data_IF_041098118483
#
_entry.id   IF_041098118483
#
_cell.length_a   1.000
_cell.length_b   1.000
_cell.length_c   1.000
_cell.angle_alpha   90.00
_cell.angle_beta   90.00
_cell.angle_gamma   90.00
#
_symmetry.space_group_name_H-M   'P 1'
#
loop_
_entity.id
_entity.type
_entity.pdbx_description
1 polymer ?
#
# COMPACT_ATOMS: atom_id res chain seq x y z
N UNK A 1 -15.07 -32.84 -9.24
CA UNK A 1 -13.42 -32.97 -8.80
C UNK A 1 -13.04 -32.23 -9.63
N UNK A 2 -12.41 -31.02 -9.05
CA UNK A 2 -11.72 -29.69 -9.36
C UNK A 2 -10.56 -30.39 -10.38
N UNK A 3 -10.12 -29.98 -11.58
CA UNK A 3 -8.87 -30.86 -12.26
C UNK A 3 -8.03 -29.59 -11.60
N UNK A 4 -6.82 -30.46 -11.11
CA UNK A 4 -5.69 -29.75 -10.61
C UNK A 4 -5.01 -28.92 -11.67
N UNK A 5 -4.92 -27.56 -12.21
CA UNK A 5 -4.00 -27.08 -13.41
C UNK A 5 -3.00 -27.10 -13.64
N UNK A 6 -2.40 -27.98 -14.52
CA UNK A 6 -0.66 -28.07 -14.79
C UNK A 6 -0.03 -27.06 -14.65
N UNK A 7 1.30 -26.77 -13.58
CA UNK A 7 1.68 -25.30 -14.28
C UNK A 7 2.40 -24.85 -15.47
N UNK A 8 2.53 -25.83 -16.46
CA UNK A 8 2.88 -26.23 -18.21
C UNK A 8 2.30 -26.57 -18.17
N UNK A 9 1.01 -26.49 -19.69
CA UNK A 9 1.07 -25.08 -19.96
C UNK A 9 0.31 -24.05 -19.67
N UNK A 10 -0.89 -25.01 -18.84
CA UNK A 10 -2.14 -24.06 -18.52
C UNK A 10 -1.91 -22.96 -17.74
N UNK A 11 -0.90 -23.04 -16.24
CA UNK A 11 -1.27 -21.92 -14.99
C UNK A 11 -0.09 -21.03 -15.93
N UNK A 12 1.10 -21.48 -16.70
CA UNK A 12 1.67 -20.53 -17.29
C UNK A 12 1.84 -19.53 -18.15
N UNK A 13 0.65 -20.24 -18.74
CA UNK A 13 -0.16 -19.62 -20.01
C UNK A 13 -0.89 -18.17 -19.66
N UNK A 14 -1.72 -18.03 -18.51
CA UNK A 14 -2.49 -17.94 -17.47
C UNK A 14 -1.66 -16.46 -16.98
N UNK A 15 -0.25 -17.16 -16.28
CA UNK A 15 0.63 -15.80 -15.48
C UNK A 15 0.84 -14.59 -17.02
N UNK A 16 1.45 -15.31 -17.98
CA UNK A 16 2.46 -14.62 -19.00
C UNK A 16 0.71 -13.27 -19.48
N UNK A 17 -0.35 -13.92 -19.50
CA UNK A 17 -1.40 -12.99 -20.26
C UNK A 17 -1.79 -12.02 -19.26
N UNK A 18 -1.58 -12.33 -17.61
CA UNK A 18 -1.93 -11.33 -17.14
C UNK A 18 -1.46 -10.26 -16.94
N UNK A 19 0.61 -10.59 -17.01
CA UNK A 19 1.03 -9.59 -16.74
C UNK A 19 1.12 -8.83 -18.29
N UNK A 20 1.28 -9.70 -19.23
CA UNK A 20 1.07 -8.81 -20.64
C UNK A 20 -0.36 -7.75 -20.30
N UNK A 21 -1.12 -7.91 -20.09
CA UNK A 21 -2.17 -7.32 -19.82
C UNK A 21 -2.12 -6.02 -18.50
N UNK A 22 -1.67 -6.08 -17.14
CA UNK A 22 -1.07 -5.18 -16.83
C UNK A 22 0.13 -4.29 -17.02
N UNK A 23 0.93 -5.18 -17.86
CA UNK A 23 2.09 -4.02 -18.86
C UNK A 23 1.07 -3.41 -19.80
N UNK A 24 0.43 -3.95 -20.40
CA UNK A 24 -0.48 -2.67 -21.52
C UNK A 24 -1.37 -2.03 -20.79
N UNK A 25 -1.88 -2.10 -19.57
CA UNK A 25 -2.64 -1.07 -18.74
C UNK A 25 -1.55 -0.06 -18.26
N UNK A 26 -0.74 -0.56 -18.01
CA UNK A 26 0.60 0.47 -17.56
C UNK A 26 1.03 1.41 -18.46
N UNK A 27 1.33 1.10 -19.64
CA UNK A 27 1.50 1.37 -20.78
C UNK A 27 0.91 2.84 -21.08
N UNK A 28 -0.60 2.20 -21.65
CA UNK A 28 -2.07 2.96 -21.64
C UNK A 28 -1.53 4.13 -20.97
N UNK A 29 -2.07 3.72 -19.23
CA UNK A 29 -1.68 4.78 -18.57
C UNK A 29 -0.79 5.74 -18.38
N UNK A 30 0.18 5.01 -18.65
CA UNK A 30 1.74 6.24 -19.36
C UNK A 30 2.03 7.19 -19.79
N UNK A 31 1.00 6.77 -21.01
CA UNK A 31 0.38 7.52 -22.21
C UNK A 31 -0.18 8.93 -22.08
N UNK A 32 -1.37 8.35 -21.34
CA UNK A 32 -2.39 8.73 -21.09
C UNK A 32 -2.28 10.23 -20.15
N UNK A 33 -1.34 9.66 -19.19
CA UNK A 33 -1.15 10.12 -17.73
C UNK A 33 0.22 10.46 -17.74
N UNK A 34 1.52 10.90 -18.74
CA UNK A 34 2.49 11.41 -18.40
C UNK A 34 2.92 11.94 -16.96
N UNK A 35 3.90 11.47 -16.36
CA UNK A 35 4.19 11.14 -14.74
C UNK A 35 4.77 12.50 -14.94
N UNK A 36 3.79 13.85 -14.39
CA UNK A 36 5.51 14.89 -14.19
C UNK A 36 6.42 14.74 -13.66
N UNK A 37 7.33 15.24 -14.56
CA UNK A 37 8.71 15.57 -14.16
C UNK A 37 9.00 16.43 -12.69
N UNK A 38 9.30 16.28 -11.70
CA UNK A 38 9.01 16.61 -10.51
C UNK A 38 9.09 18.51 -10.59
N UNK A 39 8.39 18.74 -9.38
CA UNK A 39 8.35 19.90 -9.57
C UNK A 39 9.79 21.17 -9.66
N UNK A 40 10.31 21.86 -10.88
CA UNK A 40 11.16 22.48 -10.84
C UNK A 40 11.94 23.37 -9.08
N UNK A 41 12.85 23.11 -8.70
CA UNK A 41 13.15 23.49 -7.42
C UNK A 41 13.41 25.13 -8.05
N UNK A 42 12.68 25.48 -7.17
CA UNK A 42 12.63 27.58 -6.98
C UNK A 42 12.63 28.07 -5.71
N UNK A 43 13.78 28.63 -5.18
CA UNK A 43 14.14 28.71 -3.77
C UNK A 43 13.38 29.96 -3.68
N UNK A 44 12.68 30.80 -4.40
CA UNK A 44 12.22 32.32 -4.10
C UNK A 44 10.61 31.95 -3.90
N UNK A 45 9.86 30.69 -3.71
CA UNK A 45 9.06 30.22 -3.51
C UNK A 45 8.36 29.24 -2.50
N UNK A 46 7.37 29.88 -1.03
CA UNK A 46 7.50 28.72 -0.46
C UNK A 46 6.75 27.37 -0.51
N UNK A 47 7.40 26.46 -0.50
CA UNK A 47 7.41 25.22 -1.00
C UNK A 47 6.60 24.19 0.19
N UNK A 48 5.76 23.40 0.49
CA UNK A 48 5.24 22.45 1.45
C UNK A 48 5.66 20.65 -0.13
N UNK A 49 6.60 20.27 0.69
CA UNK A 49 6.65 18.76 0.00
C UNK A 49 6.27 17.93 0.51
N UNK A 50 4.87 17.89 -0.29
CA UNK A 50 4.74 16.21 -0.34
C UNK A 50 4.96 15.06 -0.85
N UNK A 51 4.90 13.73 -0.40
CA UNK A 51 5.45 12.98 -0.42
C UNK A 51 4.99 12.20 -1.65
N UNK A 52 4.91 10.79 -2.47
CA UNK A 52 4.57 10.39 -2.71
C UNK A 52 3.19 9.22 -2.68
N UNK A 53 2.48 9.29 -3.22
CA UNK A 53 0.88 8.67 -2.88
C UNK A 53 1.08 7.56 -1.87
N UNK A 54 1.56 6.75 -2.59
CA UNK A 54 2.01 5.32 -0.94
C UNK A 54 2.44 5.82 0.08
N UNK A 55 2.82 6.85 0.20
CA UNK A 55 3.62 7.32 1.89
C UNK A 55 2.69 8.50 2.49
N UNK A 56 1.69 8.71 1.84
CA UNK A 56 0.60 9.85 2.44
C UNK A 56 -0.33 9.37 3.81
N UNK A 57 -0.08 8.07 3.74
CA UNK A 57 -1.45 7.58 5.01
C UNK A 57 0.08 7.85 6.53
N UNK A 58 1.79 7.77 6.16
CA UNK A 58 2.78 7.79 6.85
C UNK A 58 2.68 9.27 6.78
N UNK A 59 2.53 9.86 6.25
CA UNK A 59 2.68 11.47 6.44
C UNK A 59 2.03 11.86 7.08
N UNK A 60 0.44 11.91 6.88
CA UNK A 60 -0.45 12.20 7.54
C UNK A 60 -0.74 11.37 9.10
N UNK A 61 0.10 10.26 9.46
CA UNK A 61 0.20 9.53 10.66
C UNK A 61 1.45 10.50 11.48
N UNK A 62 2.27 10.89 11.17
CA UNK A 62 3.43 11.52 11.47
C UNK A 62 2.92 12.81 11.66
N UNK A 63 2.08 14.15 11.22
CA UNK A 63 1.14 14.87 11.86
C UNK A 63 0.88 14.76 13.14
N UNK A 64 0.28 13.27 13.39
CA UNK A 64 -0.08 13.69 14.43
C UNK A 64 0.46 13.24 15.83
N UNK A 65 2.13 12.98 15.89
CA UNK A 65 2.77 12.99 16.37
C UNK A 65 4.12 14.08 16.40
N UNK A 66 4.04 15.36 16.75
CA UNK A 66 4.82 16.08 16.66
C UNK A 66 6.08 16.17 17.64
N UNK A 67 6.67 16.47 17.69
CA UNK A 67 8.18 16.91 18.43
C UNK A 67 8.36 15.53 19.44
N UNK A 68 8.92 15.35 20.11
CA UNK A 68 9.16 14.07 20.80
C UNK A 68 8.48 12.97 20.74
N UNK A 69 7.03 13.04 20.26
CA UNK A 69 6.79 11.56 20.25
C UNK A 69 6.92 11.07 18.57
N UNK A 70 7.37 12.13 17.69
CA UNK A 70 7.45 12.01 15.95
C UNK A 70 8.38 10.29 15.83
N UNK A 71 9.06 9.69 16.57
CA UNK A 71 9.82 8.93 16.69
C UNK A 71 8.72 7.34 16.84
N UNK A 72 7.61 7.60 17.86
CA UNK A 72 6.34 6.74 17.61
C UNK A 72 5.69 6.50 16.15
N UNK A 73 5.13 7.72 15.51
CA UNK A 73 4.59 8.06 14.30
C UNK A 73 5.50 7.37 13.16
N UNK A 74 6.71 7.74 12.93
CA UNK A 74 7.75 7.38 12.07
C UNK A 74 8.20 6.16 12.14
N UNK A 75 8.64 5.22 13.32
CA UNK A 75 8.89 3.94 13.33
C UNK A 75 8.63 3.06 14.32
N UNK A 76 7.70 3.56 15.79
CA UNK A 76 7.15 2.08 16.29
C UNK A 76 5.78 1.68 15.42
N UNK A 77 5.10 3.07 15.23
CA UNK A 77 3.75 2.06 14.71
C UNK A 77 4.33 1.55 12.99
N UNK A 78 4.83 2.06 12.15
CA UNK A 78 5.18 1.45 11.24
C UNK A 78 5.53 -0.05 11.42
N UNK A 79 6.45 -0.14 11.58
CA UNK A 79 7.02 -1.29 12.28
C UNK A 79 6.13 -2.43 12.89
N UNK A 80 5.37 -1.59 13.86
CA UNK A 80 4.09 -2.47 14.32
C UNK A 80 3.59 -3.21 13.20
N UNK A 81 2.73 -2.00 12.42
CA UNK A 81 2.10 -2.82 11.54
C UNK A 81 2.75 -3.95 10.37
N UNK A 82 3.83 -4.06 10.47
CA UNK A 82 4.53 -5.30 9.76
C UNK A 82 4.25 -6.40 10.71
N UNK A 83 4.74 -6.06 11.82
CA UNK A 83 5.33 -7.02 12.99
C UNK A 83 3.24 -7.86 13.03
N UNK A 84 3.23 -6.89 12.85
CA UNK A 84 1.09 -7.52 12.79
C UNK A 84 0.74 -8.45 11.91
N UNK A 85 1.25 -8.15 10.78
CA UNK A 85 1.33 -8.43 9.04
C UNK A 85 1.79 -9.92 9.51
N UNK A 86 3.24 -9.91 9.88
CA UNK A 86 4.25 -11.48 10.23
C UNK A 86 3.19 -11.61 11.38
N UNK A 87 2.45 -11.67 12.00
CA UNK A 87 2.08 -12.60 12.98
C UNK A 87 0.63 -13.10 12.32
N UNK A 88 0.30 -12.84 11.37
CA UNK A 88 -1.17 -13.65 10.58
C UNK A 88 -0.74 -14.82 10.58
N UNK A 89 -0.45 -15.71 10.49
CA UNK A 89 0.03 -17.02 10.55
C UNK A 89 -0.38 -17.74 12.01
N UNK A 90 -0.16 -16.77 12.83
CA UNK A 90 -0.36 -17.54 13.91
C UNK A 90 -1.65 -16.62 14.63
N UNK A 91 -2.08 -15.71 14.01
CA UNK A 91 -4.06 -15.48 14.56
C UNK A 91 -4.79 -16.25 14.06
N UNK A 92 -4.45 -16.47 12.30
CA UNK A 92 -5.16 -17.66 11.36
C UNK A 92 -5.58 -18.68 11.88
N UNK A 93 -4.91 -19.14 13.46
CA UNK A 93 -5.21 -20.58 13.75
C UNK A 93 -6.08 -21.02 14.58
N UNK A 94 -7.33 -22.02 14.39
CA UNK A 94 -8.15 -22.42 14.94
C UNK A 94 -9.82 -22.25 14.07
N UNK A 95 -10.58 -22.14 14.77
CA UNK A 95 -11.87 -22.71 14.05
C UNK A 95 -12.32 -21.27 13.91
N UNK A 96 -11.87 -20.26 14.37
CA UNK A 96 -12.40 -19.07 13.99
C UNK A 96 -10.79 -17.95 13.07
N UNK A 97 -9.94 -18.45 13.10
CA UNK A 97 -8.73 -17.93 12.83
C UNK A 97 -8.55 -17.03 11.40
N UNK A 98 -9.15 -17.26 10.78
CA UNK A 98 -9.43 -16.98 8.91
C UNK A 98 -9.91 -15.26 9.38
N UNK A 99 -11.69 -16.08 9.75
CA UNK A 99 -12.20 -14.65 10.20
C UNK A 99 -11.28 -13.45 10.76
N UNK A 100 -10.84 -13.85 11.79
CA UNK A 100 -10.14 -12.84 12.53
C UNK A 100 -9.05 -12.30 11.74
N UNK A 101 -8.17 -12.98 11.13
CA UNK A 101 -6.97 -12.64 10.14
C UNK A 101 -7.32 -11.83 9.52
N UNK A 102 -8.82 -12.03 8.37
CA UNK A 102 -9.40 -11.01 7.30
C UNK A 102 -9.83 -10.16 8.55
N UNK A 103 -10.63 -9.94 9.18
CA UNK A 103 -11.01 -8.19 9.76
C UNK A 103 -9.83 -7.92 10.11
N UNK A 104 -9.09 -8.23 11.01
CA UNK A 104 -7.28 -7.63 10.64
C UNK A 104 -6.81 -6.96 9.96
N UNK A 105 -6.58 -7.79 8.87
CA UNK A 105 -6.15 -7.21 7.66
C UNK A 105 -7.17 -5.98 6.94
N UNK A 106 -8.36 -6.42 6.90
CA UNK A 106 -9.16 -5.12 6.09
C UNK A 106 -9.46 -4.20 7.19
N UNK A 107 -9.50 -4.00 8.61
CA UNK A 107 -9.19 -2.88 9.37
C UNK A 107 -7.66 -2.29 9.07
N UNK A 108 -6.73 -2.96 8.93
CA UNK A 108 -5.43 -2.08 8.51
C UNK A 108 -5.48 -1.17 7.05
N UNK A 109 -6.30 -2.14 6.33
CA UNK A 109 -6.03 -1.43 4.87
C UNK A 109 -7.14 -0.03 5.19
N UNK A 110 -8.22 -0.47 5.82
CA UNK A 110 -9.16 0.72 5.90
C UNK A 110 -8.62 1.93 6.87
N UNK A 111 -7.59 1.81 7.58
CA UNK A 111 -6.82 2.27 8.22
C UNK A 111 -6.16 3.23 7.57
N UNK A 112 -5.04 2.77 6.55
CA UNK A 112 -4.32 3.14 5.43
C UNK A 112 -5.17 3.65 4.28
N UNK A 113 -5.94 3.55 3.61
CA UNK A 113 -7.09 4.45 3.10
C UNK A 113 -7.63 5.64 3.60
N UNK A 114 -7.93 5.33 5.04
CA UNK A 114 -8.29 6.55 5.48
C UNK A 114 -7.49 7.67 5.61
N UNK A 115 -6.54 7.47 6.41
CA UNK A 115 -5.22 8.54 6.69
C UNK A 115 -4.95 8.88 5.28
N UNK A 116 -4.79 8.20 3.65
CA UNK A 116 -4.19 8.15 2.62
C UNK A 116 -5.61 9.43 2.66
N UNK A 117 -6.78 9.14 2.35
CA UNK A 117 -7.18 10.55 1.83
C UNK A 117 -7.74 11.28 2.79
N UNK A 118 -7.16 11.54 4.42
CA UNK A 118 -7.31 12.56 5.15
C UNK A 118 -6.14 13.77 4.39
N UNK A 119 -4.94 12.74 3.95
CA UNK A 119 -3.68 13.44 3.59
C UNK A 119 -3.80 13.91 2.24
N UNK A 120 -4.76 13.96 1.25
CA UNK A 120 -5.08 14.48 0.07
C UNK A 120 -6.09 15.58 0.31
N UNK A 121 -7.47 15.35 1.57
CA UNK A 121 -8.04 16.58 1.60
C UNK A 121 -7.76 17.36 2.38
N UNK A 122 -6.23 17.39 3.01
CA UNK A 122 -5.47 18.39 3.49
C UNK A 122 -4.34 19.02 3.27
#
# INVERSE_FOLDING_TARGET
MKKEKRFYPDYLSEIIFVILISLEVLMILALLYYPSIGRQIDFTKPFQPRPEWYFLWLYQLVRYFPGKSAFMGTVVIPVGLVLLLLLIPYIDKGRNGRLKAMTVGTILLLMLLVLTLISVLS
#
